data_IF_845556705376
#
_entry.id   IF_845556705376
#
_cell.length_a   1.000
_cell.length_b   1.000
_cell.length_c   1.000
_cell.angle_alpha   90.00
_cell.angle_beta   90.00
_cell.angle_gamma   90.00
#
_symmetry.space_group_name_H-M   'P 1'
#
loop_
_entity.id
_entity.type
_entity.pdbx_description
1 polymer ?
#
# COMPACT_ATOMS: atom_id res chain seq x y z
N UNK A 1 -5.84 1.65 -8.04
CA UNK A 1 -5.73 0.22 -8.70
C UNK A 1 -4.93 0.06 -9.34
N UNK A 2 -4.39 -1.12 -9.14
CA UNK A 2 -3.10 -1.40 -9.75
C UNK A 2 -3.41 -2.30 -10.73
N UNK A 3 -2.55 -2.29 -12.23
CA UNK A 3 -2.99 -3.22 -13.35
C UNK A 3 -1.25 -3.57 -13.56
N UNK A 4 -1.10 -4.72 -13.80
CA UNK A 4 0.22 -5.61 -13.94
C UNK A 4 1.68 -4.61 -13.53
N UNK A 5 1.50 -4.21 -12.16
CA UNK A 5 2.46 -3.93 -11.57
C UNK A 5 2.91 -2.42 -11.21
N UNK A 6 2.06 -1.46 -12.30
CA UNK A 6 1.35 -0.61 -11.72
C UNK A 6 0.88 0.39 -11.26
N UNK A 7 0.92 1.55 -10.89
CA UNK A 7 -0.27 2.47 -9.83
C UNK A 7 -1.26 2.43 -11.40
N UNK A 8 -2.28 2.26 -11.81
CA UNK A 8 -3.46 2.88 -12.81
C UNK A 8 -3.61 3.79 -12.69
N UNK A 9 -4.07 3.92 -11.12
CA UNK A 9 -4.96 4.96 -10.80
C UNK A 9 -4.60 5.42 -9.06
N UNK A 10 -4.36 6.42 -8.74
CA UNK A 10 -4.71 6.94 -7.22
C UNK A 10 -5.68 7.86 -6.47
N UNK A 11 -6.84 7.73 -6.54
CA UNK A 11 -7.62 8.83 -5.85
C UNK A 11 -8.04 9.11 -4.19
N UNK A 12 -7.91 10.39 -4.09
CA UNK A 12 -8.02 10.75 -2.73
C UNK A 12 -6.80 11.05 -1.88
N UNK A 13 -6.76 11.60 -1.17
CA UNK A 13 -5.53 11.88 0.21
C UNK A 13 -5.08 10.95 0.71
N UNK A 14 -4.14 10.02 0.11
CA UNK A 14 -3.36 9.26 0.27
C UNK A 14 -1.79 9.72 0.69
N UNK A 15 -1.08 9.46 1.54
CA UNK A 15 0.56 9.95 1.34
C UNK A 15 1.53 9.65 0.34
N UNK A 16 1.81 10.57 0.14
CA UNK A 16 2.79 11.02 -1.15
C UNK A 16 3.95 9.57 -1.10
N UNK A 17 4.30 9.28 0.62
CA UNK A 17 5.25 8.12 0.72
C UNK A 17 4.87 6.77 0.69
N UNK A 18 3.88 6.39 1.04
CA UNK A 18 3.02 5.19 0.35
C UNK A 18 2.68 4.86 -0.83
N UNK A 19 2.22 6.07 -1.82
CA UNK A 19 2.11 5.77 -3.71
C UNK A 19 3.36 5.48 -3.50
N UNK A 20 5.29 6.54 -3.51
CA UNK A 20 6.14 5.71 -3.89
C UNK A 20 6.17 4.63 -3.57
N UNK A 21 6.28 4.20 -2.05
CA UNK A 21 6.82 2.85 -2.20
C UNK A 21 6.10 1.38 -2.59
N UNK A 22 4.53 1.73 -2.50
CA UNK A 22 3.85 0.76 -2.88
C UNK A 22 4.05 0.81 -4.79
N UNK A 23 4.28 2.16 -5.68
CA UNK A 23 5.35 1.57 -6.98
C UNK A 23 6.54 0.94 -6.62
N UNK A 24 6.78 0.99 -6.19
CA UNK A 24 8.07 0.16 -5.86
C UNK A 24 8.01 -1.06 -5.81
N UNK A 25 7.12 -1.51 -5.09
CA UNK A 25 6.41 -2.56 -4.58
C UNK A 25 5.89 -3.21 -5.93
N UNK A 26 5.33 -2.63 -6.85
CA UNK A 26 4.32 -3.03 -7.53
C UNK A 26 5.69 -2.88 -8.83
N UNK A 27 6.60 -2.80 -9.18
CA UNK A 27 7.61 -2.59 -9.82
C UNK A 27 8.60 -3.99 -9.39
N UNK A 28 8.55 -4.37 -8.44
CA UNK A 28 9.12 -5.60 -7.97
C UNK A 28 8.49 -6.38 -8.08
N UNK A 29 7.48 -6.64 -7.86
CA UNK A 29 6.65 -7.51 -7.60
C UNK A 29 5.18 -7.16 -8.44
N UNK A 30 4.68 -7.66 -10.32
CA UNK A 30 3.92 -6.94 -10.93
C UNK A 30 2.54 -7.82 -10.38
N UNK A 31 1.53 -7.18 -9.79
CA UNK A 31 0.36 -7.35 -9.75
C UNK A 31 -0.36 -6.55 -10.24
N UNK A 32 -1.85 -7.21 -10.30
CA UNK A 32 -3.28 -6.55 -10.75
C UNK A 32 -4.02 -6.63 -9.56
N UNK A 33 -4.51 -5.50 -9.48
CA UNK A 33 -5.86 -5.90 -8.43
C UNK A 33 -5.87 -4.32 -7.42
N UNK A 34 -7.27 -4.38 -6.71
CA UNK A 34 -7.24 -2.69 -5.70
C UNK A 34 -6.74 -2.81 -4.95
N UNK A 35 -6.61 -1.54 -4.25
CA UNK A 35 -5.97 -1.19 -3.29
C UNK A 35 -7.07 -0.37 -2.73
N UNK A 36 -7.71 -0.06 -1.47
CA UNK A 36 -8.50 0.75 -0.84
C UNK A 36 -7.66 0.93 0.22
N UNK A 37 -7.01 2.50 0.20
CA UNK A 37 -6.18 2.86 1.77
C UNK A 37 -7.43 3.64 2.17
N UNK A 38 -7.99 3.09 3.67
CA UNK A 38 -8.90 4.31 4.63
C UNK A 38 -7.94 4.69 5.80
N UNK A 39 -8.23 5.75 5.56
CA UNK A 39 -7.64 7.06 6.99
C UNK A 39 -8.20 6.65 8.03
N UNK A 40 -8.02 6.03 9.47
CA UNK A 40 -8.70 6.27 10.24
C UNK A 40 -8.17 6.82 11.51
N UNK A 41 -8.51 8.10 12.44
CA UNK A 41 -7.88 8.98 13.38
C UNK A 41 -6.65 8.83 13.54
N UNK A 42 -6.01 7.79 14.39
CA UNK A 42 -4.80 7.33 14.44
C UNK A 42 -4.72 6.22 13.72
N UNK A 43 -4.82 5.50 12.42
CA UNK A 43 -4.36 4.17 11.60
C UNK A 43 -4.82 4.06 10.55
N UNK A 44 -4.06 3.68 9.56
CA UNK A 44 -4.19 3.50 8.31
C UNK A 44 -5.15 2.05 8.07
N UNK A 45 -6.02 1.80 7.27
CA UNK A 45 -6.29 -0.13 6.74
C UNK A 45 -6.14 0.00 5.40
N UNK A 46 -5.55 -0.85 4.95
CA UNK A 46 -5.67 -1.26 3.47
C UNK A 46 -6.54 -2.72 2.88
N UNK A 47 -7.60 -2.38 2.21
CA UNK A 47 -7.96 -3.94 1.90
C UNK A 47 -7.93 -3.66 0.29
N UNK A 48 -7.23 -5.12 0.25
CA UNK A 48 -7.00 -5.48 -1.28
C UNK A 48 -7.62 -6.60 -1.75
N UNK A 49 -7.75 -6.83 -3.20
CA UNK A 49 -8.63 -7.83 -3.91
C UNK A 49 -7.88 -8.94 -4.21
N UNK A 50 -8.85 -10.00 -3.88
CA UNK A 50 -8.74 -11.54 -3.77
C UNK A 50 -6.95 -11.60 -4.74
N UNK A 51 -7.27 -10.97 -5.66
CA UNK A 51 -5.96 -11.21 -6.82
C UNK A 51 -4.74 -11.03 -6.23
N UNK A 52 -4.01 -10.15 -5.07
CA UNK A 52 -3.40 -9.82 -4.80
C UNK A 52 -2.61 -10.97 -4.00
N UNK A 53 -1.63 -11.46 -4.08
CA UNK A 53 -0.87 -12.83 -3.08
C UNK A 53 -0.53 -11.80 -1.55
N UNK A 54 -0.85 -12.84 -0.98
CA UNK A 54 -0.95 -12.36 0.52
C UNK A 54 0.87 -11.64 0.85
N UNK A 55 1.88 -11.81 0.59
CA UNK A 55 3.03 -11.58 0.70
C UNK A 55 3.05 -9.85 0.42
N UNK A 56 2.51 -9.91 -1.05
CA UNK A 56 2.51 -8.02 -1.54
C UNK A 56 1.52 -7.56 -0.34
N UNK A 57 0.12 -8.19 -0.09
CA UNK A 57 -0.57 -7.62 0.80
C UNK A 57 -0.16 -7.03 2.08
N UNK A 58 0.96 -8.18 2.64
CA UNK A 58 1.71 -7.66 3.78
C UNK A 58 2.88 -6.54 3.83
N UNK A 59 3.53 -6.80 2.67
CA UNK A 59 4.22 -5.46 2.86
C UNK A 59 3.22 -4.17 2.59
N UNK A 60 2.60 -4.03 1.87
CA UNK A 60 1.70 -3.25 1.52
C UNK A 60 1.13 -2.56 3.00
N UNK A 61 0.64 -3.12 3.71
CA UNK A 61 0.25 -2.89 4.85
C UNK A 61 1.58 -2.29 6.28
N UNK A 62 2.55 -3.34 5.54
CA UNK A 62 3.75 -2.48 6.39
C UNK A 62 3.94 -1.04 6.22
N UNK A 63 4.02 -0.95 4.56
CA UNK A 63 4.07 0.45 4.18
C UNK A 63 3.30 1.70 4.39
N UNK A 64 2.21 1.10 5.54
CA UNK A 64 1.55 2.47 5.86
C UNK A 64 1.87 2.92 6.97
N UNK A 65 1.59 4.56 7.04
CA UNK A 65 1.57 5.27 7.67
C UNK A 65 1.28 4.34 9.02
N UNK A 66 1.48 4.52 10.35
CA UNK A 66 0.88 4.19 11.43
C UNK A 66 0.73 2.53 11.53
N UNK A 67 1.43 2.02 10.65
CA UNK A 67 1.40 0.68 10.94
C UNK A 67 2.74 0.36 11.99
N UNK A 68 2.60 -0.78 12.48
CA UNK A 68 3.62 -0.97 13.74
C UNK A 68 5.23 -1.14 13.08
N UNK A 69 5.44 -1.00 11.99
CA UNK A 69 6.72 -1.20 11.39
C UNK A 69 7.13 0.59 11.06
N UNK A 70 6.29 1.15 10.96
CA UNK A 70 6.81 2.63 10.54
C UNK A 70 6.91 3.36 12.43
N UNK A 71 6.66 2.62 13.12
CA UNK A 71 6.58 3.30 14.10
C UNK A 71 8.71 3.46 15.18
N UNK A 72 8.95 2.37 14.04
CA UNK A 72 10.65 1.76 14.62
C UNK A 72 11.40 2.82 13.99
N UNK A 73 11.13 3.59 13.12
CA UNK A 73 12.21 4.17 12.15
C UNK A 73 12.35 5.51 12.88
N UNK A 74 11.90 5.89 14.22
CA UNK A 74 12.28 7.15 15.29
C UNK A 74 13.26 7.44 15.88
N UNK A 75 14.25 5.68 16.15
CA UNK A 75 15.09 5.93 16.58
C UNK A 75 16.54 5.46 15.79
#
# INVERSE_FOLDING_TARGET
MFKDGELASSKGDTDKQFINRSREIARKHPFSGTVKVYKRRKQYSAKFTKNIPNKIRHNLREQLPGSKAHYNKKR
#
